data_IF_832594795637
#
_entry.id   IF_832594795637
#
_cell.length_a   1.000
_cell.length_b   1.000
_cell.length_c   1.000
_cell.angle_alpha   90.00
_cell.angle_beta   90.00
_cell.angle_gamma   90.00
#
_symmetry.space_group_name_H-M   'P 1'
#
loop_
_entity.id
_entity.type
_entity.pdbx_description
1 polymer ?
#
# COMPACT_ATOMS: atom_id res chain seq x y z
N UNK A 1 -26.96 53.15 -26.12
CA UNK A 1 -25.73 52.96 -25.03
C UNK A 1 -25.92 51.51 -24.82
N UNK A 2 -27.62 51.55 -24.20
CA UNK A 2 -28.06 50.30 -23.63
C UNK A 2 -27.49 49.09 -24.54
N UNK A 3 -27.40 48.18 -26.29
CA UNK A 3 -27.08 47.26 -26.67
C UNK A 3 -25.59 46.67 -26.50
N UNK A 4 -24.99 47.88 -26.42
CA UNK A 4 -23.53 47.53 -26.11
C UNK A 4 -22.92 46.60 -24.84
N UNK A 5 -23.67 47.17 -23.51
CA UNK A 5 -23.62 46.55 -22.54
C UNK A 5 -24.34 44.85 -22.38
N UNK A 6 -25.25 44.76 -23.43
CA UNK A 6 -26.19 43.66 -23.54
C UNK A 6 -24.90 42.20 -24.12
N UNK A 7 -24.22 42.89 -24.83
CA UNK A 7 -23.35 42.01 -25.95
C UNK A 7 -22.16 41.88 -24.99
N UNK A 8 -21.55 42.70 -24.20
CA UNK A 8 -20.35 41.87 -22.97
C UNK A 8 -20.72 40.85 -22.36
N UNK A 9 -22.36 41.64 -21.75
CA UNK A 9 -22.61 40.41 -20.80
C UNK A 9 -23.06 39.13 -21.40
N UNK A 10 -23.16 39.22 -22.43
CA UNK A 10 -23.34 37.18 -22.91
C UNK A 10 -21.78 36.46 -23.29
N UNK A 11 -20.93 37.27 -23.38
CA UNK A 11 -19.74 37.07 -23.72
C UNK A 11 -19.18 36.70 -22.33
N UNK A 12 -18.95 37.19 -21.46
CA UNK A 12 -18.91 36.85 -19.66
C UNK A 12 -19.18 36.08 -19.76
N UNK A 13 -20.90 35.49 -19.72
CA UNK A 13 -21.36 34.65 -19.31
C UNK A 13 -20.74 33.13 -19.93
N UNK A 14 -20.79 33.50 -21.63
CA UNK A 14 -19.87 31.92 -22.17
C UNK A 14 -18.57 31.77 -21.43
N UNK A 15 -17.68 32.88 -21.51
CA UNK A 15 -16.54 32.49 -20.79
C UNK A 15 -16.51 31.55 -19.82
N UNK A 16 -17.38 32.31 -18.55
CA UNK A 16 -17.64 31.39 -17.56
C UNK A 16 -18.35 30.35 -17.48
N UNK A 17 -19.67 29.72 -18.50
CA UNK A 17 -19.53 28.78 -19.17
C UNK A 17 -18.68 27.58 -19.52
N UNK A 18 -17.86 28.16 -20.11
CA UNK A 18 -17.16 27.41 -20.75
C UNK A 18 -15.83 27.14 -19.84
N UNK A 19 -15.56 27.95 -18.86
CA UNK A 19 -14.54 27.88 -17.69
C UNK A 19 -15.38 26.36 -16.36
N UNK A 20 -16.42 26.87 -16.55
CA UNK A 20 -17.46 25.57 -15.45
C UNK A 20 -17.20 24.30 -16.42
N UNK A 21 -17.27 24.09 -17.76
CA UNK A 21 -17.38 22.72 -18.29
C UNK A 21 -16.17 22.32 -18.17
N UNK A 22 -15.35 23.13 -18.96
CA UNK A 22 -13.50 22.79 -18.50
C UNK A 22 -13.14 22.31 -17.43
N UNK A 23 -13.84 22.76 -16.34
CA UNK A 23 -13.41 22.15 -15.07
C UNK A 23 -13.84 20.91 -14.11
N UNK A 24 -15.36 20.70 -15.05
CA UNK A 24 -15.89 19.38 -14.88
C UNK A 24 -15.45 18.95 -15.87
N UNK A 25 -14.64 18.78 -16.89
CA UNK A 25 -14.31 17.46 -17.77
C UNK A 25 -13.27 17.04 -17.63
N UNK A 26 -12.10 17.98 -16.49
CA UNK A 26 -11.03 17.91 -16.09
C UNK A 26 -11.10 16.85 -14.79
N UNK A 27 -12.36 17.26 -13.74
CA UNK A 27 -12.68 16.39 -12.18
C UNK A 27 -13.52 15.21 -12.53
N UNK A 28 -13.99 14.82 -13.63
CA UNK A 28 -14.31 13.69 -14.20
C UNK A 28 -13.20 12.87 -14.74
N UNK A 29 -12.62 13.01 -15.81
CA UNK A 29 -11.64 12.59 -15.73
C UNK A 29 -10.35 12.26 -15.41
N UNK A 30 -9.99 12.89 -14.32
CA UNK A 30 -9.07 13.21 -13.34
C UNK A 30 -8.67 11.41 -12.30
N UNK A 31 -7.57 10.77 -12.88
CA UNK A 31 -7.39 9.59 -12.37
C UNK A 31 -7.38 9.89 -10.43
N UNK A 32 -8.37 8.91 -9.89
CA UNK A 32 -8.17 8.48 -8.55
C UNK A 32 -8.31 7.41 -8.05
N UNK A 33 -8.55 6.72 -7.16
CA UNK A 33 -8.23 5.32 -6.23
C UNK A 33 -8.33 6.06 -4.88
N UNK A 34 -8.69 4.81 -4.39
CA UNK A 34 -9.24 4.71 -3.04
C UNK A 34 -8.19 3.72 -2.96
N UNK A 35 -7.46 3.65 -1.51
CA UNK A 35 -6.05 3.07 -1.19
C UNK A 35 -6.73 2.39 0.65
N UNK A 36 -6.71 0.66 0.55
CA UNK A 36 -6.89 0.38 1.66
C UNK A 36 -5.79 -0.39 2.34
N UNK A 37 -5.71 -0.36 3.51
CA UNK A 37 -3.97 -1.55 3.67
C UNK A 37 -4.50 -2.46 5.56
N UNK A 38 -4.54 -3.40 4.94
CA UNK A 38 -4.23 -4.05 6.12
C UNK A 38 -3.08 -5.48 6.27
N UNK A 39 -2.62 -4.96 7.41
CA UNK A 39 -1.11 -5.50 7.46
C UNK A 39 0.11 -5.09 5.86
N UNK A 40 0.23 -6.03 5.73
CA UNK A 40 1.14 -6.05 4.52
C UNK A 40 0.32 -5.90 2.82
N UNK A 41 -1.23 -6.13 3.42
CA UNK A 41 -1.56 -6.29 2.15
C UNK A 41 -2.46 -4.85 1.93
N UNK A 42 -2.38 -4.47 0.45
CA UNK A 42 -2.40 -3.23 -0.06
C UNK A 42 -3.47 -3.73 -1.02
N UNK A 43 -4.63 -2.82 -1.14
CA UNK A 43 -5.54 -3.22 -2.53
C UNK A 43 -6.22 -1.52 -2.79
N UNK A 44 -5.92 -1.54 -3.81
CA UNK A 44 -6.35 -0.45 -4.62
C UNK A 44 -7.84 -0.40 -5.39
N UNK A 45 -8.69 0.41 -5.01
CA UNK A 45 -10.06 0.53 -5.66
C UNK A 45 -10.13 1.64 -6.91
N UNK A 46 -10.05 1.19 -7.83
CA UNK A 46 -10.02 1.98 -9.52
C UNK A 46 -11.31 2.85 -9.31
N UNK A 47 -10.67 4.21 -9.05
CA UNK A 47 -12.07 5.45 -9.70
C UNK A 47 -11.59 6.43 -10.96
N UNK A 48 -11.89 5.57 -11.83
CA UNK A 48 -10.46 6.06 -13.12
C UNK A 48 -9.33 6.78 -13.62
N UNK A 49 -8.86 5.33 -13.05
CA UNK A 49 -7.58 5.02 -12.87
C UNK A 49 -7.12 3.79 -13.95
N UNK A 50 -6.34 3.26 -14.57
CA UNK A 50 -6.33 1.97 -15.35
C UNK A 50 -4.48 1.41 -14.59
N UNK A 51 -3.45 2.39 -13.75
CA UNK A 51 -2.44 2.13 -13.68
C UNK A 51 -1.97 3.03 -12.31
N UNK A 52 -1.50 2.38 -11.13
CA UNK A 52 -0.95 2.44 -9.85
C UNK A 52 0.69 2.55 -10.05
N UNK A 53 1.33 3.70 -10.27
CA UNK A 53 2.28 3.99 -10.46
C UNK A 53 3.05 3.65 -8.55
N UNK A 54 3.75 2.88 -8.38
CA UNK A 54 4.31 3.13 -7.00
C UNK A 54 5.81 2.87 -6.86
N UNK A 55 6.38 3.67 -5.83
CA UNK A 55 7.99 3.73 -5.32
C UNK A 55 8.61 3.19 -4.02
N UNK A 56 9.54 3.05 -3.70
CA UNK A 56 9.76 3.35 -2.17
C UNK A 56 10.62 4.97 -2.35
N UNK A 57 10.84 5.43 -3.37
CA UNK A 57 10.95 6.80 -3.53
C UNK A 57 10.66 7.67 -4.35
N UNK A 58 10.04 8.99 -3.50
CA UNK A 58 9.18 10.32 -3.59
C UNK A 58 9.50 10.39 -4.91
N UNK A 59 10.88 9.99 -5.79
CA UNK A 59 11.22 10.81 -6.85
C UNK A 59 10.79 9.72 -8.20
N UNK A 60 10.09 9.00 -7.81
CA UNK A 60 9.83 7.47 -8.64
C UNK A 60 11.48 7.12 -9.60
N UNK A 61 12.55 6.99 -8.51
CA UNK A 61 13.32 6.39 -9.48
C UNK A 61 13.38 4.77 -9.69
N UNK A 62 12.64 4.32 -9.16
CA UNK A 62 12.74 2.93 -9.31
C UNK A 62 11.21 2.55 -9.29
N UNK A 63 10.36 2.87 -10.40
CA UNK A 63 8.88 3.00 -9.82
C UNK A 63 8.73 1.35 -10.93
N UNK A 64 7.25 0.79 -9.58
CA UNK A 64 6.68 -0.76 -10.49
C UNK A 64 5.03 0.05 -10.83
N UNK A 65 4.71 -0.80 -11.66
CA UNK A 65 3.37 -0.28 -12.60
C UNK A 65 2.52 -1.59 -12.14
N UNK A 66 1.21 -1.18 -11.50
CA UNK A 66 0.18 -2.16 -11.65
C UNK A 66 -0.65 -2.00 -12.49
N UNK A 67 -1.09 -3.02 -13.09
CA UNK A 67 -2.06 -2.56 -14.49
C UNK A 67 -3.64 -2.97 -13.71
N UNK A 68 -4.61 -2.20 -13.34
CA UNK A 68 -5.67 -2.49 -12.85
C UNK A 68 -7.18 -3.08 -13.50
N UNK A 69 -6.49 -2.48 -14.53
CA UNK A 69 -7.54 -3.52 -16.09
C UNK A 69 -7.51 -4.50 -15.85
N UNK A 70 -6.16 -5.44 -16.08
CA UNK A 70 -6.29 -7.20 -16.21
C UNK A 70 -6.59 -7.87 -14.71
N UNK A 71 -6.57 -7.17 -13.93
CA UNK A 71 -7.18 -8.18 -11.98
C UNK A 71 -7.76 -7.40 -11.42
N UNK A 72 -8.91 -7.93 -12.07
CA UNK A 72 -10.32 -7.76 -10.69
C UNK A 72 -9.94 -8.19 -9.51
N UNK A 73 -9.66 -7.13 -8.54
CA UNK A 73 -9.65 -7.39 -7.27
C UNK A 73 -8.09 -6.91 -7.12
N UNK A 74 -6.97 -6.45 -7.44
CA UNK A 74 -5.67 -6.42 -6.67
C UNK A 74 -5.52 -6.04 -5.46
N UNK A 75 -5.64 -6.81 -4.32
CA UNK A 75 -4.87 -7.12 -3.04
C UNK A 75 -3.10 -7.50 -3.40
N UNK A 76 -2.34 -6.88 -3.06
CA UNK A 76 -1.24 -7.42 -3.38
C UNK A 76 -0.08 -7.24 -1.87
N UNK A 77 0.44 -7.91 -1.79
CA UNK A 77 1.58 -7.95 -0.36
C UNK A 77 2.59 -7.25 -0.43
N UNK A 78 2.78 -5.79 0.06
CA UNK A 78 4.29 -5.39 0.21
C UNK A 78 4.91 -5.52 1.67
N UNK A 79 6.34 -5.29 1.16
CA UNK A 79 7.21 -5.67 2.67
C UNK A 79 7.04 -4.52 3.07
N UNK A 80 7.13 -3.81 4.70
CA UNK A 80 7.59 -3.03 5.62
C UNK A 80 8.51 -1.77 5.14
N UNK A 81 7.82 -0.71 5.19
CA UNK A 81 8.35 0.56 4.32
C UNK A 81 7.60 1.51 3.82
N UNK A 82 8.23 2.89 3.53
CA UNK A 82 7.42 4.01 3.04
C UNK A 82 7.36 3.52 1.25
N UNK A 83 6.11 3.44 0.95
CA UNK A 83 5.85 4.18 -0.15
C UNK A 83 4.99 5.15 -0.66
N UNK A 84 5.66 5.85 -2.09
CA UNK A 84 4.92 6.81 -2.93
C UNK A 84 3.95 6.52 -4.37
N UNK A 85 3.21 6.51 -4.45
CA UNK A 85 2.22 6.09 -5.27
C UNK A 85 1.45 7.22 -6.03
N UNK A 86 1.09 6.66 -7.34
CA UNK A 86 -0.02 8.07 -8.13
C UNK A 86 -0.72 7.08 -9.01
N UNK A 87 -2.12 7.55 -9.19
CA UNK A 87 -3.21 6.83 -9.96
C UNK A 87 -2.58 7.57 -11.62
N UNK A 88 -2.70 6.64 -12.56
CA UNK A 88 -2.85 7.09 -13.81
C UNK A 88 -3.61 6.28 -14.65
N UNK A 89 -4.42 7.09 -15.83
CA UNK A 89 -5.23 6.48 -16.70
C UNK A 89 -4.45 6.30 -17.99
N UNK A 90 -3.18 6.47 -18.11
CA UNK A 90 -2.32 6.33 -19.27
C UNK A 90 -1.71 7.92 -20.17
N UNK A 91 -3.19 8.79 -19.93
CA UNK A 91 -2.51 10.34 -20.57
C UNK A 91 -2.66 11.25 -19.23
N UNK A 92 -3.20 10.92 -17.96
CA UNK A 92 -3.11 11.94 -17.41
C UNK A 92 -2.80 11.44 -15.64
N UNK A 93 -1.70 11.69 -15.26
CA UNK A 93 -1.30 10.94 -13.64
C UNK A 93 -1.87 11.90 -12.77
N UNK A 94 -2.37 11.33 -11.36
CA UNK A 94 -3.14 11.96 -10.54
C UNK A 94 -1.65 12.59 -9.37
N UNK A 95 -1.85 13.04 -8.26
CA UNK A 95 -1.26 13.39 -7.32
C UNK A 95 -0.42 12.33 -6.45
N UNK A 96 0.68 12.38 -6.46
CA UNK A 96 1.87 12.03 -5.75
C UNK A 96 1.18 11.44 -4.16
N UNK A 97 0.84 10.69 -3.41
CA UNK A 97 0.37 9.81 -2.13
C UNK A 97 1.24 9.46 -1.66
N UNK A 98 1.28 9.07 -0.18
CA UNK A 98 2.62 8.23 0.54
C UNK A 98 1.27 7.39 1.35
N UNK A 99 2.08 5.87 1.67
CA UNK A 99 1.61 5.40 2.91
C UNK A 99 2.95 4.45 3.71
N UNK A 100 2.61 4.12 4.32
CA UNK A 100 3.60 3.61 5.26
C UNK A 100 2.79 2.01 5.48
N UNK A 101 3.91 1.28 4.83
CA UNK A 101 3.58 -0.48 5.79
C UNK A 101 4.55 -0.91 7.22
N UNK A 102 3.91 -0.78 8.27
CA UNK A 102 4.86 -0.63 9.57
C UNK A 102 5.25 -2.19 9.72
N UNK A 103 6.71 -2.13 10.23
CA UNK A 103 6.93 -3.69 11.09
C UNK A 103 6.42 -4.02 11.91
N UNK A 104 6.06 -5.20 12.05
CA UNK A 104 5.07 -5.73 12.90
C UNK A 104 5.53 -7.36 13.85
N UNK A 105 6.34 -7.36 14.14
CA UNK A 105 6.84 -8.84 14.49
C UNK A 105 6.42 -8.93 16.06
N UNK A 106 5.84 -10.40 15.78
CA UNK A 106 4.76 -10.84 16.95
C UNK A 106 5.36 -12.33 16.69
N UNK A 107 5.23 -13.18 17.66
CA UNK A 107 5.21 -15.00 17.64
C UNK A 107 3.72 -15.18 18.28
N UNK A 108 3.08 -16.02 17.86
CA UNK A 108 2.44 -17.09 18.38
C UNK A 108 2.82 -18.15 18.89
N UNK A 109 2.19 -18.69 19.86
CA UNK A 109 2.78 -20.00 20.11
C UNK A 109 0.83 -20.96 19.86
N UNK A 110 1.16 -21.71 18.62
CA UNK A 110 -0.10 -22.88 18.48
C UNK A 110 -0.02 -24.06 19.26
N UNK A 111 -1.30 -24.61 19.93
CA UNK A 111 -0.76 -25.37 20.97
C UNK A 111 -1.78 -26.72 19.97
N UNK A 112 -1.58 -27.47 19.33
CA UNK A 112 -2.14 -28.55 18.55
C UNK A 112 -1.30 -29.86 19.35
N UNK A 113 -1.89 -30.95 18.21
CA UNK A 113 -1.24 -31.94 19.01
C UNK A 113 0.50 -32.21 18.89
N UNK A 114 1.38 -31.00 18.64
CA UNK A 114 2.60 -30.51 18.43
C UNK A 114 2.61 -29.46 18.85
N UNK A 115 3.06 -28.58 20.06
CA UNK A 115 3.36 -27.09 20.20
C UNK A 115 4.54 -26.64 19.39
N UNK A 116 4.11 -25.68 18.52
CA UNK A 116 4.43 -24.97 17.55
C UNK A 116 4.64 -23.48 17.81
N UNK A 117 5.77 -22.62 17.28
CA UNK A 117 6.40 -21.26 16.92
C UNK A 117 6.05 -21.16 15.44
N UNK A 118 4.57 -20.05 15.69
CA UNK A 118 4.49 -19.30 14.90
C UNK A 118 4.92 -17.45 14.61
N UNK A 119 5.28 -17.53 13.65
CA UNK A 119 6.00 -16.15 13.16
C UNK A 119 3.92 -15.02 12.91
N UNK A 120 3.23 -14.80 13.71
CA UNK A 120 2.34 -14.09 12.94
C UNK A 120 2.42 -12.22 12.80
N UNK A 121 3.62 -11.86 13.06
CA UNK A 121 4.36 -10.41 12.36
C UNK A 121 4.11 -10.87 10.74
N UNK A 122 4.75 -9.52 10.16
CA UNK A 122 4.72 -9.31 9.21
C UNK A 122 5.88 -9.24 8.33
N UNK A 123 7.06 -9.45 8.80
CA UNK A 123 8.77 -9.29 9.15
C UNK A 123 9.80 -10.95 9.04
N UNK A 124 10.03 -10.90 8.45
CA UNK A 124 10.87 -12.46 9.20
C UNK A 124 11.45 -12.03 10.27
N UNK A 125 11.72 -13.24 11.16
CA UNK A 125 12.10 -13.26 12.45
C UNK A 125 13.04 -13.78 12.78
N UNK A 126 14.38 -13.79 13.69
CA UNK A 126 15.39 -14.74 13.93
C UNK A 126 14.88 -14.98 15.70
N UNK A 127 14.45 -16.38 15.96
CA UNK A 127 14.37 -16.99 17.12
C UNK A 127 15.72 -17.46 17.98
N UNK A 128 15.76 -17.33 18.50
CA UNK A 128 17.00 -17.80 19.63
C UNK A 128 16.58 -18.82 20.51
N UNK A 129 16.87 -20.25 20.51
CA UNK A 129 16.45 -21.07 21.73
C UNK A 129 17.50 -21.38 22.67
N UNK A 130 16.88 -20.79 23.72
CA UNK A 130 17.64 -20.95 25.24
C UNK A 130 17.39 -22.11 26.19
N UNK A 131 18.27 -23.01 26.31
CA UNK A 131 18.27 -23.79 27.13
C UNK A 131 18.93 -23.73 28.47
N UNK A 132 18.69 -23.24 29.93
CA UNK A 132 19.58 -22.73 30.74
C UNK A 132 20.13 -21.80 31.12
N UNK A 133 20.03 -20.70 30.50
CA UNK A 133 21.02 -19.86 30.29
C UNK A 133 21.83 -19.91 28.91
N UNK A 134 21.69 -20.77 27.90
CA UNK A 134 22.97 -21.39 26.98
C UNK A 134 21.90 -21.19 25.96
N UNK A 135 22.35 -20.29 24.74
CA UNK A 135 21.83 -20.51 23.34
C UNK A 135 22.27 -21.67 22.80
N UNK A 136 21.24 -22.87 22.45
CA UNK A 136 21.74 -23.94 21.89
C UNK A 136 20.84 -24.09 20.53
N UNK A 137 20.40 -22.76 19.68
CA UNK A 137 20.41 -23.05 18.46
C UNK A 137 19.34 -21.52 17.94
N UNK A 138 19.31 -21.59 16.69
CA UNK A 138 18.65 -20.13 15.75
C UNK A 138 17.76 -20.73 15.02
N UNK A 139 16.50 -20.23 14.48
CA UNK A 139 15.42 -20.65 13.81
C UNK A 139 14.91 -19.45 13.12
N UNK A 140 15.42 -19.23 12.13
CA UNK A 140 14.65 -17.93 10.85
C UNK A 140 13.23 -18.63 10.59
N UNK A 141 12.03 -17.77 10.99
CA UNK A 141 10.87 -17.87 10.57
C UNK A 141 10.49 -16.80 10.04
N UNK A 142 9.81 -16.82 8.56
CA UNK A 142 9.24 -16.12 7.49
C UNK A 142 7.96 -15.67 7.90
N UNK A 143 6.81 -14.69 7.90
CA UNK A 143 5.66 -14.50 7.73
C UNK A 143 4.87 -15.75 7.66
N UNK A 144 4.16 -15.84 8.47
CA UNK A 144 2.90 -17.14 8.69
C UNK A 144 3.84 -18.61 9.00
N UNK A 145 5.32 -18.70 9.27
CA UNK A 145 6.05 -19.73 8.98
C UNK A 145 5.71 -19.90 10.04
N UNK A 146 5.64 -21.96 10.64
CA UNK A 146 5.45 -22.18 11.65
C UNK A 146 7.03 -23.24 11.92
N UNK A 147 7.37 -23.48 13.40
CA UNK A 147 8.40 -24.44 13.65
C UNK A 147 8.06 -25.40 14.94
N UNK A 148 8.42 -26.77 14.83
CA UNK A 148 8.11 -27.43 16.26
C UNK A 148 9.00 -26.73 17.36
N UNK A 149 8.07 -26.95 18.45
CA UNK A 149 8.98 -26.60 19.47
C UNK A 149 9.11 -27.60 20.98
N UNK A 150 9.98 -27.47 22.04
CA UNK A 150 10.09 -28.35 22.69
C UNK A 150 9.28 -27.37 23.75
N UNK A 151 8.44 -28.14 24.52
CA UNK A 151 7.81 -27.34 26.16
C UNK A 151 8.83 -27.26 26.96
N UNK A 152 10.09 -26.93 26.94
CA UNK A 152 10.74 -26.65 28.40
C UNK A 152 11.92 -25.62 27.82
N UNK A 153 11.87 -25.20 26.41
CA UNK A 153 12.58 -24.49 25.93
C UNK A 153 12.42 -22.57 26.12
N UNK A 154 13.35 -21.90 26.43
CA UNK A 154 12.87 -20.30 26.34
C UNK A 154 12.93 -20.09 24.80
N UNK A 155 12.37 -18.90 24.35
CA UNK A 155 12.38 -18.54 22.97
C UNK A 155 12.27 -16.99 23.06
N UNK A 156 13.19 -16.76 22.28
CA UNK A 156 13.55 -15.11 22.13
C UNK A 156 13.20 -14.75 20.39
N UNK A 157 12.34 -13.81 19.79
CA UNK A 157 12.27 -13.58 18.63
C UNK A 157 13.11 -11.98 18.48
N UNK A 158 13.73 -11.66 17.82
CA UNK A 158 14.01 -10.28 17.02
C UNK A 158 13.41 -10.11 15.38
N UNK A 159 13.56 -8.90 15.18
CA UNK A 159 13.48 -8.86 14.09
C UNK A 159 14.80 -8.34 13.49
N UNK A 160 15.07 -9.85 12.03
CA UNK A 160 15.95 -9.84 11.08
C UNK A 160 16.55 -8.45 10.49
N UNK A 161 17.52 -7.66 10.47
CA UNK A 161 17.69 -6.73 9.80
C UNK A 161 18.05 -6.77 8.18
#
# INVERSE_FOLDING_TARGET
MKNKKIKHLHIILAQALFLIITFSFVFVFYPRTDVSISGNFVKFDSVNSDIIIISENSDFSNPSYIDLKKLNNISFSLKPGSYYWKPSNGIIEGFTNKFIIKSEVGLGIERDENTSLVNIGNVKVNVTKNKEGVMVGRIILEPEESEKIEDKGEYTARQEN
#
